data_IF_954416385704
#
_entry.id   IF_954416385704
#
_cell.length_a   1.000
_cell.length_b   1.000
_cell.length_c   1.000
_cell.angle_alpha   90.00
_cell.angle_beta   90.00
_cell.angle_gamma   90.00
#
_symmetry.space_group_name_H-M   'P 1'
#
loop_
_entity.id
_entity.type
_entity.pdbx_description
1 polymer ?
#
# COMPACT_ATOMS: atom_id res chain seq x y z
N UNK A 1 7.80 9.68 6.20
CA UNK A 1 8.93 10.24 5.40
C UNK A 1 10.58 10.88 6.57
N UNK A 2 9.89 11.59 6.99
CA UNK A 2 10.93 12.14 8.18
C UNK A 2 11.99 11.37 8.81
N UNK A 3 11.45 10.21 9.35
CA UNK A 3 12.19 9.11 10.07
C UNK A 3 13.18 8.24 9.37
N UNK A 4 12.80 8.09 8.17
CA UNK A 4 13.73 7.72 6.96
C UNK A 4 14.47 8.14 6.73
N UNK A 5 14.60 9.35 6.21
CA UNK A 5 15.59 10.43 5.91
C UNK A 5 16.19 10.48 7.13
N UNK A 6 15.72 10.66 8.28
CA UNK A 6 16.61 11.15 9.31
C UNK A 6 17.50 9.87 9.54
N UNK A 7 17.00 8.67 9.58
CA UNK A 7 17.95 7.47 9.35
C UNK A 7 19.05 7.37 8.48
N UNK A 8 18.58 7.87 7.36
CA UNK A 8 19.77 7.94 6.32
C UNK A 8 20.63 8.81 6.42
N UNK A 9 20.45 10.11 6.97
CA UNK A 9 21.19 11.40 7.57
C UNK A 9 22.05 10.43 8.80
N UNK A 10 21.48 9.96 9.66
CA UNK A 10 22.44 9.46 10.82
C UNK A 10 23.38 8.09 10.79
N UNK A 11 22.84 7.40 9.47
CA UNK A 11 23.79 6.22 9.13
C UNK A 11 24.77 6.71 8.39
N UNK A 12 24.93 8.06 7.55
CA UNK A 12 26.23 8.98 6.73
C UNK A 12 27.06 9.39 7.91
N UNK A 13 26.09 9.71 8.98
CA UNK A 13 27.08 10.44 9.83
C UNK A 13 27.88 9.94 10.77
N UNK A 14 27.37 8.40 10.99
CA UNK A 14 27.87 7.39 11.83
C UNK A 14 29.27 6.58 11.04
N UNK A 15 29.12 6.48 9.51
CA UNK A 15 29.97 6.27 8.71
C UNK A 15 31.21 7.01 8.42
N UNK A 16 30.52 8.25 8.53
CA UNK A 16 31.64 9.55 8.22
C UNK A 16 33.11 9.44 9.74
N UNK A 17 31.94 9.40 11.11
CA UNK A 17 32.34 9.42 12.13
C UNK A 17 33.48 7.86 12.33
N UNK A 18 33.39 6.94 12.09
CA UNK A 18 33.69 5.92 11.94
C UNK A 18 35.55 5.56 11.30
N UNK A 19 35.03 6.28 10.38
CA UNK A 19 36.09 6.59 9.34
C UNK A 19 37.18 7.96 10.04
N UNK A 20 36.73 8.77 10.76
CA UNK A 20 37.47 9.95 11.30
C UNK A 20 37.88 8.80 12.29
N UNK A 21 37.45 8.57 13.22
CA UNK A 21 37.44 7.96 14.27
C UNK A 21 38.92 7.03 14.03
N UNK A 22 38.88 5.56 13.26
CA UNK A 22 39.76 4.58 12.76
C UNK A 22 41.05 5.77 12.26
N UNK A 23 40.90 6.92 11.39
CA UNK A 23 42.17 7.28 11.09
C UNK A 23 42.41 7.67 11.92
N UNK A 24 42.19 8.25 13.09
CA UNK A 24 43.05 9.15 14.00
C UNK A 24 43.41 7.94 15.07
N UNK A 25 42.83 7.31 15.25
CA UNK A 25 43.35 5.85 16.46
C UNK A 25 44.47 5.02 15.51
N UNK A 26 44.80 5.29 13.87
CA UNK A 26 45.52 4.67 13.49
C UNK A 26 46.90 5.95 13.26
N UNK A 27 46.36 6.94 13.19
CA UNK A 27 47.66 7.88 13.23
C UNK A 27 48.46 8.47 14.53
N UNK A 28 47.76 7.89 15.02
CA UNK A 28 48.38 8.73 17.06
C UNK A 28 48.48 7.17 17.74
N UNK A 29 48.56 6.00 17.34
CA UNK A 29 49.40 4.71 17.58
C UNK A 29 50.69 5.18 18.22
N UNK A 30 51.48 5.90 17.80
CA UNK A 30 52.71 5.97 18.02
C UNK A 30 53.06 7.06 19.19
N UNK A 31 52.21 7.88 20.11
CA UNK A 31 52.27 9.14 20.70
C UNK A 31 51.10 8.72 22.05
N UNK A 32 50.20 7.58 22.18
CA UNK A 32 49.04 7.30 23.34
C UNK A 32 49.73 6.69 23.90
N UNK A 33 49.45 6.32 25.43
CA UNK A 33 49.72 5.68 26.40
C UNK A 33 48.29 4.72 26.03
N UNK A 34 49.05 3.53 26.55
CA UNK A 34 48.10 2.02 26.19
C UNK A 34 46.79 2.51 26.34
N UNK A 35 46.12 2.95 27.67
CA UNK A 35 44.85 2.96 28.45
C UNK A 35 44.18 3.78 27.28
N UNK A 36 44.61 4.97 26.71
CA UNK A 36 44.11 6.02 25.69
C UNK A 36 43.99 5.20 24.08
N UNK A 37 44.67 4.37 23.62
CA UNK A 37 44.51 3.61 22.63
C UNK A 37 43.42 2.31 23.02
N UNK A 38 42.94 1.84 24.02
CA UNK A 38 41.89 0.95 24.60
C UNK A 38 40.62 1.15 24.58
N UNK A 39 41.23 2.99 25.25
CA UNK A 39 39.63 3.36 25.45
C UNK A 39 38.95 4.31 23.47
N UNK A 40 39.94 4.09 22.52
CA UNK A 40 39.64 4.80 21.64
C UNK A 40 39.43 3.41 20.63
N UNK A 41 39.75 2.15 20.91
CA UNK A 41 39.03 0.82 20.12
C UNK A 41 37.68 0.80 20.74
N UNK A 42 37.41 1.28 22.46
CA UNK A 42 36.49 0.93 22.51
C UNK A 42 35.16 1.91 22.17
N UNK A 43 35.63 3.04 21.57
CA UNK A 43 34.92 4.08 21.19
C UNK A 43 34.32 3.81 19.35
N UNK A 44 35.47 3.12 18.97
CA UNK A 44 35.69 3.19 17.24
C UNK A 44 34.70 1.49 17.70
N UNK A 45 34.19 0.87 18.15
CA UNK A 45 33.56 -0.52 18.00
C UNK A 45 32.00 -0.05 18.88
N UNK A 46 32.14 1.20 19.88
CA UNK A 46 30.86 1.42 19.78
C UNK A 46 29.99 2.23 18.71
N UNK A 47 30.78 3.01 17.78
CA UNK A 47 30.12 3.87 17.09
C UNK A 47 29.76 3.03 15.53
N UNK A 48 31.01 2.00 15.83
CA UNK A 48 30.35 0.67 14.41
C UNK A 48 28.99 -0.06 15.18
N UNK A 49 28.92 -0.33 15.59
CA UNK A 49 27.72 -0.98 16.77
C UNK A 49 26.60 -0.35 16.52
N UNK A 50 26.80 1.37 16.58
CA UNK A 50 25.41 2.16 16.10
C UNK A 50 25.35 2.07 14.67
N UNK A 51 26.64 1.89 13.59
CA UNK A 51 25.74 2.17 12.31
C UNK A 51 25.03 0.83 11.57
N UNK A 52 25.87 -0.22 12.50
CA UNK A 52 24.79 -1.43 12.08
C UNK A 52 23.50 -1.68 12.96
N UNK A 53 22.95 -0.82 14.19
CA UNK A 53 22.04 -0.91 14.34
C UNK A 53 20.97 -0.05 13.60
N UNK A 54 21.76 1.17 12.82
CA UNK A 54 20.72 2.27 12.47
C UNK A 54 20.82 1.58 10.88
N UNK A 55 21.88 0.70 10.69
CA UNK A 55 21.57 -0.27 9.03
C UNK A 55 19.96 -0.79 9.25
N UNK A 56 19.78 -1.45 10.55
CA UNK A 56 19.04 -2.55 10.62
C UNK A 56 17.80 -1.94 10.78
N UNK A 57 17.49 -0.47 11.98
CA UNK A 57 16.81 0.08 12.00
C UNK A 57 15.95 0.85 10.45
N UNK A 58 17.10 1.30 9.29
CA UNK A 58 16.78 1.25 8.01
C UNK A 58 15.81 0.39 7.52
N UNK A 59 16.11 -1.29 7.02
CA UNK A 59 15.72 -1.91 6.51
C UNK A 59 14.16 -2.13 6.99
N UNK A 60 14.23 -2.32 8.43
CA UNK A 60 12.74 -2.46 9.51
C UNK A 60 11.97 -1.08 8.92
N UNK A 61 12.39 -0.10 8.63
CA UNK A 61 11.54 0.73 8.10
C UNK A 61 11.00 0.94 6.77
N UNK A 62 11.89 0.42 5.99
CA UNK A 62 11.54 0.13 4.19
C UNK A 62 10.54 -1.05 4.37
N UNK A 63 10.43 -1.94 5.53
CA UNK A 63 9.43 -2.97 5.31
C UNK A 63 8.21 -2.60 6.01
N UNK A 64 8.32 -1.74 6.92
CA UNK A 64 7.26 -1.18 7.56
C UNK A 64 6.71 -0.13 6.45
N UNK A 65 6.72 0.63 5.82
CA UNK A 65 6.56 1.52 4.50
C UNK A 65 6.33 0.42 3.37
N UNK A 66 6.71 -0.56 3.47
CA UNK A 66 6.45 -1.56 1.82
C UNK A 66 4.81 -2.69 2.63
N UNK A 67 4.92 -2.69 3.75
CA UNK A 67 3.11 -3.28 4.10
C UNK A 67 2.52 -2.13 4.63
N UNK A 68 2.60 -0.81 5.11
CA UNK A 68 1.85 0.22 4.64
C UNK A 68 1.45 0.33 3.65
N UNK A 69 2.21 0.99 2.52
CA UNK A 69 1.39 1.30 0.94
C UNK A 69 0.61 -0.45 0.60
N UNK A 70 1.04 -1.43 1.14
CA UNK A 70 0.49 -2.54 0.71
C UNK A 70 -0.91 -2.30 1.77
N UNK A 71 -0.83 -2.21 2.58
CA UNK A 71 -2.38 -2.26 3.36
C UNK A 71 -3.43 -1.11 2.22
N UNK A 72 -2.47 0.03 2.44
CA UNK A 72 -3.10 1.03 1.11
C UNK A 72 -3.97 0.72 0.13
N UNK A 73 -2.79 -0.14 -0.81
CA UNK A 73 -3.53 -0.51 -2.00
C UNK A 73 -4.36 -1.63 -2.10
N UNK A 74 -4.50 -2.30 -0.67
CA UNK A 74 -5.70 -3.46 -0.67
C UNK A 74 -7.01 -2.77 -0.45
N UNK A 75 -6.83 -1.74 0.82
CA UNK A 75 -8.15 -0.60 1.16
C UNK A 75 -8.58 0.13 -0.17
N UNK A 76 -7.68 0.70 -0.79
CA UNK A 76 -7.56 1.36 -2.29
C UNK A 76 -8.72 0.09 -3.12
N UNK A 77 -8.33 -1.09 -3.32
CA UNK A 77 -8.73 -1.91 -4.02
C UNK A 77 -10.05 -2.58 -3.61
N UNK A 78 -10.53 -2.64 -2.34
CA UNK A 78 -11.34 -3.27 -1.75
C UNK A 78 -12.45 -1.73 -2.24
N UNK A 79 -12.23 -0.27 -1.75
CA UNK A 79 -13.04 0.63 -1.94
C UNK A 79 -13.62 0.52 -3.92
N UNK A 80 -12.70 0.49 -4.60
CA UNK A 80 -12.98 0.66 -6.13
C UNK A 80 -13.92 -1.10 -6.44
N UNK A 81 -13.41 -2.22 -5.72
CA UNK A 81 -14.93 -3.50 -5.59
C UNK A 81 -15.85 -2.77 -5.31
N UNK A 82 -16.23 -1.86 -4.30
CA UNK A 82 -17.34 -1.84 -3.66
C UNK A 82 -18.19 -0.79 -4.35
N UNK A 83 -17.20 -0.07 -5.00
CA UNK A 83 -18.22 1.21 -5.90
C UNK A 83 -18.56 0.84 -7.29
N UNK A 84 -17.29 -0.05 -7.82
CA UNK A 84 -18.02 -0.94 -9.19
C UNK A 84 -19.03 -1.37 -8.80
N UNK A 85 -18.99 -2.50 -7.90
CA UNK A 85 -19.87 -3.30 -7.77
C UNK A 85 -21.63 -2.33 -7.62
N UNK A 86 -21.65 -1.23 -6.75
CA UNK A 86 -22.63 -0.34 -6.61
C UNK A 86 -22.99 -0.08 -8.49
N UNK A 87 -22.28 0.71 -8.67
CA UNK A 87 -22.67 0.95 -10.52
C UNK A 87 -23.00 0.17 -11.29
N UNK A 88 -22.30 -1.27 -10.82
CA UNK A 88 -23.33 -2.21 -12.20
C UNK A 88 -24.59 -2.94 -11.93
N UNK A 89 -24.88 -2.80 -10.53
CA UNK A 89 -26.18 -2.48 -10.07
C UNK A 89 -27.31 -1.81 -10.61
N UNK A 90 -26.60 -0.55 -10.55
CA UNK A 90 -27.12 0.87 -10.96
C UNK A 90 -27.51 0.70 -12.37
N UNK A 91 -26.18 0.43 -13.24
CA UNK A 91 -26.27 0.53 -14.61
C UNK A 91 -27.51 -0.20 -15.16
N UNK A 92 -27.09 -1.75 -15.35
CA UNK A 92 -28.10 -3.01 -16.04
C UNK A 92 -29.65 -2.59 -15.55
N UNK A 93 -30.42 -1.85 -14.54
CA UNK A 93 -31.76 -1.38 -14.65
C UNK A 93 -32.11 -0.21 -15.30
N UNK A 94 -31.38 0.55 -15.11
CA UNK A 94 -31.01 2.13 -15.98
C UNK A 94 -31.31 2.00 -17.31
N UNK A 95 -30.63 0.56 -18.06
CA UNK A 95 -29.77 0.18 -19.22
C UNK A 95 -31.21 -0.03 -20.08
N UNK A 96 -31.94 -1.23 -19.09
CA UNK A 96 -33.65 -1.64 -19.50
C UNK A 96 -34.28 -0.67 -19.49
N UNK A 97 -34.30 0.18 -18.55
CA UNK A 97 -35.28 1.14 -18.91
C UNK A 97 -35.06 2.09 -20.05
N UNK A 98 -33.80 2.60 -19.98
CA UNK A 98 -33.77 3.08 -21.21
C UNK A 98 -34.01 2.67 -22.26
N UNK A 99 -33.52 1.85 -22.32
CA UNK A 99 -34.27 0.93 -23.90
C UNK A 99 -35.54 1.00 -24.27
N UNK A 100 -36.15 0.33 -23.24
CA UNK A 100 -37.71 0.40 -23.62
C UNK A 100 -38.53 1.82 -23.08
N UNK A 101 -37.70 3.11 -22.86
CA UNK A 101 -38.44 4.30 -22.92
C UNK A 101 -37.87 4.91 -24.05
N UNK A 102 -37.31 3.98 -24.91
CA UNK A 102 -37.47 5.21 -26.06
C UNK A 102 -38.39 4.91 -27.31
N UNK A 103 -38.90 5.99 -27.62
CA UNK A 103 -40.41 5.78 -28.66
C UNK A 103 -39.88 4.63 -29.97
N UNK A 104 -39.59 3.94 -29.93
CA UNK A 104 -39.50 2.73 -30.48
C UNK A 104 -40.79 1.67 -30.43
N UNK A 105 -40.70 1.05 -31.45
CA UNK A 105 -41.48 0.02 -31.79
C UNK A 105 -40.85 -1.06 -31.26
N UNK A 106 -41.25 -1.45 -29.84
CA UNK A 106 -40.90 -2.82 -29.63
C UNK A 106 -41.60 -4.06 -29.86
N UNK A 107 -40.63 -5.43 -29.50
CA UNK A 107 -41.58 -6.29 -29.55
C UNK A 107 -42.13 -6.16 -28.13
N UNK A 108 -43.13 -7.01 -28.05
CA UNK A 108 -44.30 -6.70 -26.33
C UNK A 108 -44.67 -5.68 -25.73
N UNK A 109 -44.27 -4.33 -26.73
CA UNK A 109 -45.14 -2.76 -26.74
C UNK A 109 -46.52 -2.56 -26.85
N UNK A 110 -47.30 -3.68 -26.92
CA UNK A 110 -48.93 -3.34 -26.84
C UNK A 110 -49.60 -4.24 -25.91
N UNK A 111 -48.42 -5.35 -25.09
CA UNK A 111 -49.21 -5.89 -24.08
C UNK A 111 -49.77 -5.51 -23.00
N UNK A 112 -50.81 -5.61 -22.24
CA UNK A 112 -50.85 -4.59 -20.81
C UNK A 112 -49.92 -4.60 -19.96
N UNK A 113 -48.90 -6.00 -19.61
CA UNK A 113 -48.34 -6.94 -19.01
C UNK A 113 -46.81 -6.46 -19.37
N UNK A 114 -46.47 -5.96 -20.67
CA UNK A 114 -45.23 -5.40 -21.08
C UNK A 114 -44.35 -5.04 -19.84
N UNK A 115 -45.06 -3.55 -19.28
CA UNK A 115 -43.89 -3.36 -17.75
C UNK A 115 -43.93 -4.59 -16.55
N UNK A 116 -44.45 -5.27 -16.36
CA UNK A 116 -44.20 -6.44 -15.64
C UNK A 116 -43.13 -7.39 -15.97
N UNK A 117 -42.95 -7.72 -17.23
CA UNK A 117 -41.95 -8.37 -18.12
C UNK A 117 -40.42 -7.86 -17.91
N UNK A 118 -40.49 -6.53 -18.46
CA UNK A 118 -39.33 -5.44 -18.33
C UNK A 118 -38.66 -5.27 -16.31
N UNK A 119 -40.11 -5.10 -15.86
CA UNK A 119 -39.29 -5.16 -14.08
C UNK A 119 -38.79 -6.68 -13.40
N UNK A 120 -39.64 -7.46 -14.30
CA UNK A 120 -38.68 -9.06 -13.73
C UNK A 120 -37.60 -9.05 -14.50
N UNK A 121 -37.08 -8.94 -16.01
CA UNK A 121 -35.92 -9.31 -16.52
C UNK A 121 -35.06 -8.22 -15.62
N UNK A 122 -35.23 -6.93 -15.44
CA UNK A 122 -34.36 -6.07 -14.51
C UNK A 122 -33.98 -6.49 -13.32
N UNK A 123 -34.66 -7.47 -12.66
CA UNK A 123 -34.96 -8.06 -11.29
C UNK A 123 -34.16 -9.30 -11.51
N UNK A 124 -34.15 -9.69 -12.42
CA UNK A 124 -33.24 -11.15 -12.47
C UNK A 124 -31.96 -10.77 -12.85
N UNK A 125 -31.75 -9.66 -13.86
CA UNK A 125 -30.06 -9.02 -14.44
C UNK A 125 -28.86 -8.61 -13.19
N UNK A 126 -30.24 -8.10 -11.85
CA UNK A 126 -29.62 -7.41 -10.62
C UNK A 126 -29.16 -8.61 -9.71
N UNK A 127 -30.19 -9.73 -9.60
CA UNK A 127 -30.34 -10.89 -8.60
C UNK A 127 -29.04 -11.69 -9.58
N UNK A 128 -28.68 -11.35 -10.61
CA UNK A 128 -27.65 -12.36 -10.93
C UNK A 128 -26.16 -11.69 -10.87
N UNK A 129 -25.91 -10.62 -11.09
CA UNK A 129 -25.10 -10.01 -10.65
C UNK A 129 -24.97 -9.85 -9.44
N UNK A 130 -25.94 -10.00 -8.27
CA UNK A 130 -25.76 -9.95 -7.25
C UNK A 130 -24.83 -11.48 -6.32
N UNK A 131 -25.61 -12.36 -7.22
CA UNK A 131 -25.24 -13.56 -7.28
C UNK A 131 -23.77 -14.09 -7.28
N UNK A 132 -23.49 -13.47 -8.70
CA UNK A 132 -22.08 -13.95 -9.13
C UNK A 132 -21.40 -13.04 -8.41
N UNK A 133 -21.34 -11.93 -7.64
CA UNK A 133 -20.63 -10.75 -6.88
C UNK A 133 -20.49 -12.03 -5.29
N UNK A 134 -21.38 -12.26 -4.47
CA UNK A 134 -21.76 -13.41 -3.52
C UNK A 134 -20.77 -14.52 -3.67
N UNK A 135 -21.03 -15.39 -5.12
CA UNK A 135 -19.95 -16.50 -5.60
C UNK A 135 -18.45 -16.22 -5.61
N UNK A 136 -18.18 -14.84 -6.28
CA UNK A 136 -16.55 -14.61 -6.78
C UNK A 136 -16.16 -14.34 -5.46
N UNK A 137 -17.00 -14.24 -4.06
CA UNK A 137 -16.11 -13.66 -2.76
C UNK A 137 -15.49 -12.06 -2.97
N UNK A 138 -15.59 -11.30 -3.78
CA UNK A 138 -15.10 -9.97 -4.24
C UNK A 138 -14.81 -9.23 -2.94
N UNK A 139 -15.67 -9.44 -2.11
CA UNK A 139 -15.97 -8.77 -1.21
C UNK A 139 -15.63 -9.77 0.69
#
# INVERSE_FOLDING_TARGET
FALSNGLILLNTALLSNLNAISLLSRMRQLHMTKDKLDLAEDIENDVAQLYEMTTIYREIMSNILNAYETAVSNNLSFIMKTLTTISLILILPTLVASLYGMNVDLPFQEDPNAFWYVIGISAVCVLGLWAMFRVKRIL
#
